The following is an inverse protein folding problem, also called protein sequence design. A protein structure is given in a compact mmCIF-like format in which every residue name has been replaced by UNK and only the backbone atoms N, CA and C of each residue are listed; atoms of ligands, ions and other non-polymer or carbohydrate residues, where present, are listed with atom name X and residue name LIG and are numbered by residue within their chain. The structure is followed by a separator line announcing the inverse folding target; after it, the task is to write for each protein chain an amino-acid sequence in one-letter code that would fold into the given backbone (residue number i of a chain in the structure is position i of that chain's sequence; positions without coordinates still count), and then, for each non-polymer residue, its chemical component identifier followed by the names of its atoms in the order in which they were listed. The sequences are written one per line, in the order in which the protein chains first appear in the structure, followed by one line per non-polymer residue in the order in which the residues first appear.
data_IF_820011019282
#
_entry.id   IF_820011019282
#
_cell.length_a   1.000
_cell.length_b   1.000
_cell.length_c   1.000
_cell.angle_alpha   90.00
_cell.angle_beta   90.00
_cell.angle_gamma   90.00
#
_symmetry.space_group_name_H-M   'P 1'
#
loop_
_entity.id
_entity.type
_entity.pdbx_description
1 polymer ?
#
# COMPACT_ATOMS: atom_id res chain seq x y z
N UNK A 1 4.36 46.59 -44.13
CA UNK A 1 3.82 45.25 -45.02
C UNK A 1 2.93 44.66 -43.67
N UNK A 2 1.35 44.97 -43.87
CA UNK A 2 0.80 45.03 -42.83
C UNK A 2 0.73 43.62 -42.69
N UNK A 3 0.86 42.71 -41.68
CA UNK A 3 0.52 41.06 -41.10
C UNK A 3 -0.57 41.58 -40.26
N UNK A 4 -1.91 41.22 -41.49
CA UNK A 4 -3.43 40.64 -41.28
C UNK A 4 -3.42 39.50 -40.43
N UNK A 5 -3.15 39.14 -39.29
CA UNK A 5 -3.47 37.99 -39.03
C UNK A 5 -4.45 37.86 -37.85
N UNK A 6 -5.79 37.42 -37.94
CA UNK A 6 -6.87 37.31 -37.15
C UNK A 6 -6.45 36.62 -35.64
N UNK A 7 -6.90 37.48 -34.84
CA UNK A 7 -6.58 37.27 -33.34
C UNK A 7 -7.13 35.45 -32.97
N UNK A 8 -6.06 34.69 -32.98
CA UNK A 8 -6.53 33.51 -31.89
C UNK A 8 -5.04 33.62 -30.86
N UNK A 9 -5.16 33.91 -29.61
CA UNK A 9 -3.96 33.06 -28.80
C UNK A 9 -4.36 31.87 -28.20
N UNK A 10 -3.79 31.37 -28.97
CA UNK A 10 -3.86 29.52 -28.35
C UNK A 10 -3.01 29.43 -26.93
N UNK A 11 -4.47 29.67 -26.09
CA UNK A 11 -4.48 29.43 -24.87
C UNK A 11 -3.80 27.42 -24.29
N UNK A 12 -2.77 27.47 -24.70
CA UNK A 12 -2.17 25.85 -23.98
C UNK A 12 -3.26 25.43 -22.66
N UNK A 13 -4.24 24.55 -22.59
CA UNK A 13 -4.78 24.32 -22.07
C UNK A 13 -3.63 23.55 -21.21
N UNK A 14 -3.28 24.22 -19.70
CA UNK A 14 -2.65 23.18 -18.78
C UNK A 14 -3.37 22.61 -18.22
N UNK A 15 -3.64 21.46 -19.28
CA UNK A 15 -3.75 19.91 -18.92
C UNK A 15 -2.51 19.20 -18.48
N UNK A 16 -1.70 20.11 -17.67
CA UNK A 16 -0.81 19.24 -17.03
C UNK A 16 -1.29 18.34 -15.92
N UNK A 17 -2.44 17.76 -15.43
CA UNK A 17 -2.40 16.55 -14.55
C UNK A 17 -1.45 15.35 -14.74
N UNK A 18 -0.57 15.53 -16.06
CA UNK A 18 0.46 14.77 -15.79
C UNK A 18 1.81 14.66 -14.65
N UNK A 19 1.81 14.18 -13.97
CA UNK A 19 2.44 14.23 -12.68
C UNK A 19 3.95 15.02 -13.22
N UNK A 20 4.16 16.20 -12.83
CA UNK A 20 5.40 16.48 -13.42
C UNK A 20 6.54 16.40 -12.78
N UNK A 21 6.27 15.92 -10.99
CA UNK A 21 7.33 16.50 -10.26
C UNK A 21 7.68 15.14 -9.41
N UNK A 22 7.67 13.76 -10.29
CA UNK A 22 8.85 12.77 -9.76
C UNK A 22 10.40 12.80 -10.83
N UNK A 23 11.25 13.83 -10.33
CA UNK A 23 12.47 13.50 -10.82
C UNK A 23 12.78 11.99 -11.01
N UNK A 24 13.49 12.22 -12.55
CA UNK A 24 13.80 10.98 -13.37
C UNK A 24 14.52 10.23 -12.55
N UNK A 25 14.81 10.16 -11.17
CA UNK A 25 15.63 9.22 -10.62
C UNK A 25 15.16 8.47 -9.12
N UNK A 26 13.86 8.77 -9.70
CA UNK A 26 12.76 8.74 -8.54
C UNK A 26 11.70 7.87 -8.82
N UNK A 27 11.56 6.81 -8.01
CA UNK A 27 10.24 5.93 -8.12
C UNK A 27 8.72 5.75 -7.18
N UNK A 28 8.08 6.25 -8.09
CA UNK A 28 6.69 5.95 -6.98
C UNK A 28 6.08 4.79 -7.07
N UNK A 29 5.69 4.34 -6.12
CA UNK A 29 4.71 2.96 -5.89
C UNK A 29 3.40 3.57 -5.87
N UNK A 30 2.16 3.17 -6.24
CA UNK A 30 1.32 3.13 -5.78
C UNK A 30 0.47 1.99 -5.42
N UNK A 31 0.00 1.46 -4.23
CA UNK A 31 -0.30 0.37 -3.75
C UNK A 31 -0.75 0.11 -2.74
N UNK A 32 -2.12 -0.36 -2.39
CA UNK A 32 -2.84 -1.04 -1.00
C UNK A 32 -1.85 -2.02 -0.22
N UNK A 33 -1.05 -1.03 0.62
CA UNK A 33 -0.44 -1.70 1.20
C UNK A 33 -0.35 -2.10 2.90
N UNK A 34 -2.14 -1.62 3.17
CA UNK A 34 -2.89 -1.85 4.45
C UNK A 34 -4.20 -2.64 3.96
N UNK A 35 -4.94 -3.45 4.78
CA UNK A 35 -6.58 -3.85 4.51
C UNK A 35 -7.26 -2.56 4.53
N UNK A 36 -7.06 -2.08 5.54
CA UNK A 36 -7.80 -0.78 6.01
C UNK A 36 -7.33 0.19 5.08
N UNK A 37 -7.87 1.33 4.08
CA UNK A 37 -7.43 2.54 3.58
C UNK A 37 -6.85 3.83 4.50
N UNK A 38 -5.93 4.53 4.22
CA UNK A 38 -5.55 5.59 4.87
C UNK A 38 -6.49 6.70 4.43
N UNK A 39 -7.33 7.81 5.68
CA UNK A 39 -8.66 8.19 5.20
C UNK A 39 -8.34 9.51 4.05
N UNK A 40 -6.30 9.60 4.10
CA UNK A 40 -6.06 10.84 3.34
C UNK A 40 -4.83 9.75 2.56
N UNK A 41 -4.72 9.89 0.87
CA UNK A 41 -3.79 9.49 0.61
C UNK A 41 -1.84 10.16 1.17
N UNK A 42 -1.09 9.57 1.42
CA UNK A 42 0.09 9.95 1.95
C UNK A 42 1.20 9.45 1.03
N UNK A 43 1.97 10.59 0.36
CA UNK A 43 3.00 10.27 -0.41
C UNK A 43 4.42 10.21 0.71
N UNK A 44 4.58 8.63 0.81
CA UNK A 44 5.58 8.46 1.51
C UNK A 44 7.09 8.18 1.04
N UNK A 45 7.82 9.06 1.76
CA UNK A 45 9.23 9.17 0.92
C UNK A 45 10.42 8.29 1.64
N UNK A 46 11.14 8.41 1.45
CA UNK A 46 12.86 7.92 1.86
C UNK A 46 12.93 6.71 2.68
N UNK A 47 11.79 5.43 2.28
CA UNK A 47 12.04 4.58 2.53
C UNK A 47 12.48 3.49 1.30
N UNK A 48 13.94 3.10 1.93
CA UNK A 48 14.93 2.39 1.46
C UNK A 48 14.93 0.86 1.64
N UNK A 49 14.26 0.16 2.48
CA UNK A 49 14.54 -1.22 2.26
C UNK A 49 12.81 -1.67 2.96
N UNK A 50 13.00 -3.08 3.02
CA UNK A 50 11.94 -3.34 2.87
C UNK A 50 11.17 -3.90 4.72
N UNK A 51 12.44 -3.79 5.36
CA UNK A 51 11.76 -3.65 6.98
C UNK A 51 11.20 -1.92 7.30
N UNK A 52 11.66 -1.07 6.49
CA UNK A 52 11.15 0.60 6.74
C UNK A 52 10.12 0.45 6.16
N UNK A 53 9.48 -0.40 5.37
CA UNK A 53 8.28 -0.42 4.39
C UNK A 53 7.35 -0.90 5.78
N UNK A 54 7.80 -2.04 6.26
CA UNK A 54 6.96 -3.17 7.31
C UNK A 54 6.59 -2.17 8.83
N UNK A 55 7.68 -1.16 8.90
CA UNK A 55 7.62 -0.32 9.97
C UNK A 55 6.77 0.74 9.88
N UNK A 56 6.82 1.21 8.36
CA UNK A 56 6.14 2.42 8.46
C UNK A 56 4.52 1.94 8.46
N UNK A 57 3.73 0.97 7.67
CA UNK A 57 2.68 0.75 7.17
C UNK A 57 2.35 -0.56 8.50
N UNK A 58 3.08 -1.00 8.92
CA UNK A 58 2.33 -1.88 10.08
C UNK A 58 1.20 -2.92 9.44
N UNK A 59 0.96 -3.29 8.62
CA UNK A 59 0.18 -3.99 8.00
C UNK A 59 -0.14 -5.47 8.83
N UNK A 60 -1.52 -5.44 9.21
CA UNK A 60 -1.91 -6.79 10.25
C UNK A 60 -3.49 -6.47 9.38
N UNK A 61 -4.39 -7.83 9.94
CA UNK A 61 -5.54 -7.92 9.26
C UNK A 61 -6.41 -9.29 10.47
N UNK A 62 -7.59 -9.07 10.53
CA UNK A 62 -8.13 -9.67 11.57
C UNK A 62 -8.88 -10.86 10.23
N UNK A 63 -8.88 -12.32 10.95
CA UNK A 63 -8.81 -13.93 10.79
C UNK A 63 -10.03 -14.65 11.16
N UNK A 64 -11.32 -14.51 10.76
CA UNK A 64 -11.62 -15.71 11.40
C UNK A 64 -11.15 -16.83 11.20
N UNK A 65 -11.40 -17.90 11.96
CA UNK A 65 -11.06 -19.06 12.11
C UNK A 65 -12.18 -20.02 12.44
N UNK A 66 -12.55 -21.31 11.89
CA UNK A 66 -13.05 -22.18 12.82
C UNK A 66 -12.81 -23.05 13.04
N UNK A 67 -13.44 -24.03 14.42
CA UNK A 67 -12.99 -24.86 15.23
C UNK A 67 -13.46 -26.06 14.35
N UNK A 68 -13.26 -27.42 14.85
CA UNK A 68 -13.66 -28.54 14.85
C UNK A 68 -14.81 -28.44 15.30
N UNK A 69 -15.47 -28.10 16.52
CA UNK A 69 -16.83 -27.82 16.92
C UNK A 69 -17.80 -26.87 15.70
N UNK A 70 -17.38 -26.58 15.47
CA UNK A 70 -17.93 -25.47 14.52
C UNK A 70 -18.08 -24.28 14.96
N UNK A 71 -17.56 -23.75 16.28
CA UNK A 71 -17.58 -22.38 16.39
C UNK A 71 -16.75 -21.87 15.81
N UNK A 72 -16.76 -20.14 15.79
CA UNK A 72 -15.64 -19.49 14.91
C UNK A 72 -15.25 -18.29 16.18
N UNK A 73 -13.78 -18.20 15.75
CA UNK A 73 -12.93 -17.37 16.83
C UNK A 73 -12.35 -16.24 15.97
N UNK A 74 -12.28 -14.98 16.07
CA UNK A 74 -11.00 -14.08 15.53
C UNK A 74 -9.58 -13.66 16.04
N UNK A 75 -8.59 -13.73 14.98
CA UNK A 75 -7.51 -13.72 15.52
C UNK A 75 -6.93 -12.42 15.03
N UNK A 76 -5.90 -11.57 15.24
CA UNK A 76 -5.64 -10.50 14.74
C UNK A 76 -4.09 -10.84 14.14
N UNK A 77 -4.08 -11.20 12.76
CA UNK A 77 -2.19 -11.69 12.22
C UNK A 77 -1.50 -9.80 12.10
N UNK A 78 -0.41 -9.85 12.52
CA UNK A 78 0.33 -8.83 12.31
C UNK A 78 1.61 -9.00 11.64
N UNK A 79 1.61 -8.47 10.19
CA UNK A 79 2.76 -8.54 9.32
C UNK A 79 4.09 -7.50 9.61
N UNK A 80 5.10 -8.39 10.17
CA UNK A 80 6.34 -7.11 10.30
C UNK A 80 8.03 -8.11 9.52
N UNK A 81 7.74 -8.59 8.82
CA UNK A 81 8.22 -8.98 7.94
C UNK A 81 7.97 -9.68 7.00
N UNK A 82 8.75 -10.31 6.06
CA UNK A 82 8.23 -11.39 4.49
C UNK A 82 8.03 -12.59 5.03
N UNK A 83 8.49 -12.89 6.32
CA UNK A 83 8.41 -14.46 6.65
C UNK A 83 7.35 -14.53 7.59
N UNK A 84 6.76 -13.42 8.09
CA UNK A 84 5.12 -13.37 8.51
C UNK A 84 4.18 -13.95 7.69
N UNK A 85 4.23 -13.75 6.90
CA UNK A 85 3.46 -14.24 5.59
C UNK A 85 3.28 -16.02 4.98
N UNK A 86 4.69 -16.55 5.21
CA UNK A 86 4.80 -18.13 5.38
C UNK A 86 3.93 -18.64 6.42
N UNK A 87 4.12 -19.87 6.26
CA UNK A 87 3.45 -21.22 6.60
C UNK A 87 3.93 -21.17 8.53
N UNK A 88 4.90 -20.60 8.73
CA UNK A 88 5.74 -20.80 9.88
C UNK A 88 4.85 -19.63 10.99
N UNK A 89 5.05 -18.31 9.92
CA UNK A 89 4.92 -17.18 10.40
C UNK A 89 3.38 -16.81 10.58
N UNK A 90 2.70 -17.81 9.82
CA UNK A 90 1.68 -17.81 10.00
C UNK A 90 0.62 -18.61 11.60
N UNK A 91 1.81 -19.85 11.56
CA UNK A 91 1.26 -20.39 12.78
C UNK A 91 1.96 -19.89 14.14
N UNK A 92 3.04 -18.94 14.03
CA UNK A 92 3.90 -19.11 15.15
C UNK A 92 2.56 -17.45 15.92
N UNK A 93 1.93 -17.20 15.06
CA UNK A 93 0.78 -16.09 15.69
C UNK A 93 -0.60 -16.48 15.75
N UNK A 94 -0.89 -18.00 15.64
CA UNK A 94 -2.19 -18.23 16.13
C UNK A 94 -2.20 -19.42 17.15
N UNK A 95 -3.02 -19.21 18.27
CA UNK A 95 -2.73 -20.52 19.07
C UNK A 95 -3.53 -21.76 18.44
N UNK A 96 -4.80 -21.06 17.53
CA UNK A 96 -5.34 -22.73 16.96
C UNK A 96 -4.58 -23.64 16.38
N UNK A 97 -3.74 -22.41 15.48
CA UNK A 97 -3.07 -23.53 14.28
C UNK A 97 -1.79 -24.24 14.75
N UNK A 98 -1.22 -23.39 16.08
CA UNK A 98 0.01 -24.44 16.74
C UNK A 98 -0.52 -25.72 17.42
N UNK A 99 -1.82 -25.77 17.93
CA UNK A 99 -2.72 -26.90 18.47
C UNK A 99 -2.54 -27.99 16.92
N UNK A 100 -2.92 -27.52 15.84
CA UNK A 100 -3.00 -28.78 14.81
C UNK A 100 -1.65 -29.01 14.35
N UNK A 101 -0.51 -28.66 14.42
CA UNK A 101 0.49 -28.61 13.60
C UNK A 101 1.84 -30.10 14.77
#
# INVERSE_FOLDING_TARGET
MYNYGIGGQERKQDASEGITEISQNRTLLLEKLTDDPAIRPEIVGDLKTVDEVFAHFKPEKEVEFESEDGSTYNEMLRFRTLGDFGKRGLINQSAALQELN
#
